data_IF_074684584820
#
_entry.id   IF_074684584820
#
_cell.length_a   1.000
_cell.length_b   1.000
_cell.length_c   1.000
_cell.angle_alpha   90.00
_cell.angle_beta   90.00
_cell.angle_gamma   90.00
#
_symmetry.space_group_name_H-M   'P 1'
#
loop_
_entity.id
_entity.type
_entity.pdbx_description
1 polymer ?
#
# COMPACT_ATOMS: atom_id res chain seq x y z
N UNK A 1 50.19 16.30 -14.98
CA UNK A 1 49.78 18.20 -14.54
C UNK A 1 49.22 18.86 -15.41
N UNK A 2 47.84 18.73 -15.36
CA UNK A 2 47.07 19.39 -14.57
C UNK A 2 45.37 18.67 -14.71
N UNK A 3 45.21 17.77 -13.94
CA UNK A 3 44.13 17.16 -13.53
C UNK A 3 43.49 17.54 -12.35
N UNK A 4 44.16 18.58 -11.40
CA UNK A 4 44.09 18.92 -10.06
C UNK A 4 42.67 20.18 -9.57
N UNK A 5 42.44 21.25 -11.06
CA UNK A 5 41.75 22.34 -10.83
C UNK A 5 40.01 21.62 -11.20
N UNK A 6 40.02 20.48 -11.31
CA UNK A 6 38.18 20.33 -11.70
C UNK A 6 38.15 19.55 -10.62
N UNK A 7 38.49 18.93 -9.48
CA UNK A 7 38.02 18.48 -7.91
C UNK A 7 37.97 19.75 -7.17
N UNK A 8 38.47 20.47 -7.01
CA UNK A 8 37.79 21.79 -6.28
C UNK A 8 36.71 22.62 -6.44
N UNK A 9 36.00 22.36 -7.44
CA UNK A 9 34.97 22.87 -7.50
C UNK A 9 33.35 22.40 -7.08
N UNK A 10 33.87 20.93 -7.22
CA UNK A 10 32.88 20.05 -6.57
C UNK A 10 32.63 20.21 -5.16
N UNK A 11 33.53 20.14 -4.47
CA UNK A 11 33.41 19.98 -3.05
C UNK A 11 32.90 21.70 -2.25
N UNK A 12 32.69 22.62 -3.13
CA UNK A 12 32.08 23.93 -2.66
C UNK A 12 30.39 24.08 -2.61
N UNK A 13 30.06 23.17 -3.22
CA UNK A 13 28.41 22.90 -3.73
C UNK A 13 27.32 22.08 -2.70
N UNK A 14 28.43 21.48 -2.07
CA UNK A 14 27.52 20.39 -0.74
C UNK A 14 27.44 20.94 0.46
N UNK A 15 28.07 22.44 0.82
CA UNK A 15 27.96 23.11 2.04
C UNK A 15 27.20 24.40 2.55
N UNK A 16 25.58 24.00 1.42
CA UNK A 16 24.90 25.53 2.34
C UNK A 16 23.25 24.60 2.45
N UNK A 17 23.19 23.22 2.28
CA UNK A 17 21.85 22.59 2.48
C UNK A 17 21.71 22.12 3.78
N UNK A 18 22.23 22.15 4.45
CA UNK A 18 21.86 21.94 6.22
C UNK A 18 21.05 22.57 6.84
N UNK A 19 19.73 22.96 6.42
CA UNK A 19 18.93 23.31 7.71
C UNK A 19 18.18 21.95 8.40
N UNK A 20 18.46 22.43 9.68
CA UNK A 20 17.74 20.93 10.30
C UNK A 20 16.77 21.80 10.74
N UNK A 21 15.41 21.05 9.48
CA UNK A 21 13.76 21.46 9.39
C UNK A 21 13.93 20.19 11.04
N UNK A 22 13.55 20.77 11.89
CA UNK A 22 13.02 20.45 13.11
C UNK A 22 11.37 19.34 12.85
N UNK A 23 11.76 18.89 12.19
CA UNK A 23 9.96 18.30 11.81
C UNK A 23 8.97 18.65 13.30
N UNK A 24 8.47 19.61 13.45
CA UNK A 24 6.77 19.36 14.14
C UNK A 24 6.64 18.40 15.11
N UNK A 25 6.69 18.37 16.28
CA UNK A 25 5.85 17.12 17.02
C UNK A 25 4.88 17.83 16.78
N UNK A 26 3.95 17.13 15.58
CA UNK A 26 2.36 17.15 15.81
C UNK A 26 2.16 16.61 16.96
N UNK A 27 1.64 16.79 17.81
CA UNK A 27 0.35 16.20 18.74
C UNK A 27 0.08 15.93 18.25
N UNK A 28 0.02 14.20 18.40
CA UNK A 28 -0.96 13.25 17.84
C UNK A 28 -2.38 14.15 18.82
N UNK A 29 -3.57 14.59 17.47
CA UNK A 29 -4.40 14.98 17.87
C UNK A 29 -5.24 13.35 18.23
N UNK A 30 -5.19 13.22 19.13
CA UNK A 30 -6.18 12.42 19.70
C UNK A 30 -7.47 13.15 19.88
N UNK A 31 -7.88 13.21 18.53
CA UNK A 31 -9.17 13.62 18.46
C UNK A 31 -9.90 12.24 19.09
N UNK A 32 -10.31 11.92 20.31
CA UNK A 32 -10.60 10.53 20.77
C UNK A 32 -11.48 10.03 19.75
N UNK A 33 -11.19 9.08 18.84
CA UNK A 33 -11.60 8.22 18.25
C UNK A 33 -13.46 7.83 19.06
N UNK A 34 -14.39 8.86 18.56
CA UNK A 34 -15.03 8.29 19.46
C UNK A 34 -15.19 6.49 19.31
N UNK A 35 -15.69 6.11 19.90
CA UNK A 35 -14.94 4.52 19.53
C UNK A 35 -16.16 4.16 18.68
N UNK A 36 -15.35 3.64 17.42
CA UNK A 36 -16.73 4.03 16.52
C UNK A 36 -16.92 2.11 16.57
N UNK A 37 -17.99 2.03 16.83
CA UNK A 37 -18.76 0.88 16.87
C UNK A 37 -18.35 0.07 15.88
N UNK A 38 -18.28 -1.40 15.85
CA UNK A 38 -18.15 -2.41 14.60
C UNK A 38 -18.99 -2.38 13.49
N UNK A 39 -19.93 -1.77 13.23
CA UNK A 39 -21.09 -1.67 12.24
C UNK A 39 -20.75 -0.58 11.42
N UNK A 40 -20.41 0.34 12.48
CA UNK A 40 -19.97 2.24 11.21
C UNK A 40 -18.47 1.51 10.74
N UNK A 41 -17.78 0.76 11.70
CA UNK A 41 -16.34 0.27 11.22
C UNK A 41 -16.59 -0.34 9.50
N UNK A 42 -17.50 -1.09 9.93
CA UNK A 42 -17.58 -1.81 8.56
C UNK A 42 -18.47 -1.69 6.93
N UNK A 43 -19.55 -0.40 7.20
CA UNK A 43 -19.66 -0.12 6.60
C UNK A 43 -18.60 0.95 6.03
N UNK A 44 -17.39 1.91 6.76
CA UNK A 44 -16.49 2.76 6.30
C UNK A 44 -15.86 1.78 5.13
N UNK A 45 -15.33 -0.14 6.00
CA UNK A 45 -14.27 -0.37 4.92
C UNK A 45 -14.99 -1.09 3.68
N UNK A 46 -16.37 -0.77 4.18
CA UNK A 46 -17.21 -1.66 2.91
C UNK A 46 -17.02 -0.03 1.25
N UNK A 47 -16.84 0.95 2.38
CA UNK A 47 -16.96 1.82 1.02
C UNK A 47 -15.59 2.08 0.07
N UNK A 48 -14.75 2.03 0.67
CA UNK A 48 -13.47 1.59 0.36
C UNK A 48 -13.01 0.93 -0.15
N UNK A 49 -13.71 -0.42 0.02
CA UNK A 49 -13.79 -1.87 -0.99
C UNK A 49 -14.29 -1.08 -2.30
N UNK A 50 -15.63 -1.15 -2.26
CA UNK A 50 -16.61 -0.55 -3.42
C UNK A 50 -15.44 0.66 -4.05
N UNK A 51 -15.10 1.61 -3.66
CA UNK A 51 -14.01 2.43 -4.49
C UNK A 51 -13.04 2.18 -5.31
N UNK A 52 -12.88 0.70 -4.88
CA UNK A 52 -11.32 -0.59 -4.81
C UNK A 52 -10.28 0.08 -4.52
N UNK A 53 -10.00 0.70 -3.25
CA UNK A 53 -9.15 0.92 -2.53
C UNK A 53 -8.81 0.39 -1.54
N UNK A 54 -8.40 -1.09 -2.12
CA UNK A 54 -7.96 -1.86 -1.44
C UNK A 54 -6.75 -1.74 -0.17
N UNK A 55 -5.88 -0.79 -0.49
CA UNK A 55 -4.66 -0.76 0.23
C UNK A 55 -5.34 0.12 1.99
N UNK A 56 -6.24 1.00 1.26
CA UNK A 56 -6.45 1.97 2.70
C UNK A 56 -7.57 0.84 2.96
N UNK A 57 -8.71 0.13 2.30
CA UNK A 57 -9.35 -0.39 3.43
C UNK A 57 -8.58 -1.80 4.34
N UNK A 58 -7.66 -2.12 3.44
CA UNK A 58 -6.67 -3.06 4.56
C UNK A 58 -6.09 -2.28 5.93
N UNK A 59 -5.72 -1.00 5.51
CA UNK A 59 -4.86 -0.22 6.79
C UNK A 59 -6.64 0.11 7.45
N UNK A 60 -7.36 0.73 6.99
CA UNK A 60 -8.75 0.72 8.26
C UNK A 60 -9.22 -0.81 8.97
N UNK A 61 -9.51 -2.05 8.38
CA UNK A 61 -9.79 -2.94 8.89
C UNK A 61 -8.74 -3.63 10.21
N UNK A 62 -7.15 -3.31 9.70
CA UNK A 62 -6.17 -3.48 10.87
C UNK A 62 -6.18 -2.24 11.97
N UNK A 63 -6.79 -1.09 11.68
CA UNK A 63 -7.09 -0.09 12.64
C UNK A 63 -8.68 -0.82 13.64
N UNK A 64 -9.09 -0.97 12.71
CA UNK A 64 -10.29 -1.83 13.49
C UNK A 64 -10.35 -2.99 13.97
N UNK A 65 -9.41 -3.51 13.59
CA UNK A 65 -9.09 -5.33 14.56
C UNK A 65 -8.64 -4.98 15.80
N UNK A 66 -7.44 -3.58 16.09
CA UNK A 66 -7.14 -3.16 16.84
C UNK A 66 -7.69 -2.90 18.07
N UNK A 67 -8.37 -2.46 17.90
CA UNK A 67 -10.23 -2.34 18.87
C UNK A 67 -11.12 -2.70 18.87
N UNK A 68 -11.36 -3.66 17.98
CA UNK A 68 -12.36 -5.09 18.51
C UNK A 68 -11.26 -6.47 17.85
N UNK A 69 -10.81 -7.02 18.99
CA UNK A 69 -9.81 -8.00 18.53
C UNK A 69 -10.51 -9.40 18.40
N UNK A 70 -11.44 -9.57 18.46
CA UNK A 70 -12.96 -10.60 18.59
C UNK A 70 -13.82 -10.68 17.76
N UNK A 71 -13.97 -9.52 16.76
CA UNK A 71 -15.17 -9.54 16.14
C UNK A 71 -14.29 -10.01 14.60
N UNK A 72 -15.37 -11.05 14.43
CA UNK A 72 -15.50 -12.06 13.53
C UNK A 72 -15.69 -11.83 12.44
N UNK A 73 -16.12 -10.57 11.60
CA UNK A 73 -16.58 -9.69 11.17
C UNK A 73 -15.45 -9.41 9.95
N UNK A 74 -14.67 -8.15 11.00
CA UNK A 74 -13.93 -7.37 10.62
C UNK A 74 -12.54 -8.13 10.39
N UNK A 75 -12.37 -9.70 11.27
CA UNK A 75 -11.05 -10.67 10.79
C UNK A 75 -11.42 -10.56 9.29
N UNK A 76 -12.89 -10.79 9.48
CA UNK A 76 -13.10 -12.15 7.81
C UNK A 76 -12.73 -10.77 6.91
N UNK A 77 -13.34 -9.21 6.86
CA UNK A 77 -12.95 -8.30 5.66
C UNK A 77 -11.66 -8.10 5.61
N UNK A 78 -10.88 -8.02 6.55
CA UNK A 78 -9.38 -7.72 6.64
C UNK A 78 -8.80 -8.80 5.55
N UNK A 79 -9.17 -9.82 6.05
CA UNK A 79 -8.69 -11.37 4.99
C UNK A 79 -8.99 -11.05 3.85
N UNK A 80 -10.16 -10.72 3.45
CA UNK A 80 -10.52 -10.67 2.00
C UNK A 80 -10.13 -9.27 1.30
N UNK A 81 -9.77 -8.38 1.89
CA UNK A 81 -9.40 -7.21 1.33
C UNK A 81 -7.45 -7.63 1.10
N UNK A 82 -6.74 -7.87 2.35
CA UNK A 82 -5.44 -8.20 1.73
C UNK A 82 -5.47 -9.24 0.64
N UNK A 83 -6.64 -10.49 0.47
CA UNK A 83 -6.41 -11.21 -1.04
C UNK A 83 -6.60 -10.35 -1.98
N UNK A 84 -7.03 -9.06 -2.18
CA UNK A 84 -7.23 -8.45 -3.55
C UNK A 84 -6.17 -7.51 -3.50
N UNK A 85 -5.87 -6.89 -2.18
CA UNK A 85 -4.53 -5.70 -2.63
C UNK A 85 -3.55 -6.54 -3.01
N UNK A 86 -3.16 -8.02 -2.48
CA UNK A 86 -2.20 -8.57 -3.36
C UNK A 86 -2.24 -9.32 -4.04
N UNK A 87 -3.09 -9.60 -5.04
CA UNK A 87 -3.51 -9.59 -6.42
C UNK A 87 -2.96 -8.49 -7.13
N UNK A 88 -3.64 -7.00 -6.69
CA UNK A 88 -3.78 -6.06 -7.54
C UNK A 88 -2.21 -5.56 -7.44
N UNK A 89 -0.90 -5.62 -6.02
CA UNK A 89 0.13 -5.57 -6.37
C UNK A 89 0.73 -6.53 -7.56
N UNK A 90 0.51 -7.86 -6.78
CA UNK A 90 1.21 -8.66 -8.34
C UNK A 90 0.72 -8.57 -9.66
N UNK A 91 -0.39 -8.15 -9.87
CA UNK A 91 -0.91 -7.90 -11.29
C UNK A 91 -0.14 -6.43 -12.03
N UNK A 92 0.47 -5.82 -11.04
CA UNK A 92 1.34 -4.70 -11.65
C UNK A 92 2.74 -4.92 -11.99
N UNK A 93 2.91 -5.82 -11.55
CA UNK A 93 4.78 -6.93 -11.47
C UNK A 93 4.46 -6.60 -13.02
N UNK A 94 5.75 -6.51 -13.64
CA UNK A 94 6.13 -6.34 -14.81
C UNK A 94 6.75 -7.62 -15.50
N UNK A 95 7.06 -9.00 -14.22
CA UNK A 95 7.20 -10.08 -15.15
C UNK A 95 5.45 -10.41 -15.27
N UNK A 96 4.65 -10.31 -14.50
CA UNK A 96 2.91 -10.81 -15.08
C UNK A 96 2.48 -10.05 -16.29
N UNK A 97 2.90 -8.86 -16.71
CA UNK A 97 2.43 -8.39 -17.70
C UNK A 97 3.46 -8.93 -19.13
N UNK A 98 4.47 -9.30 -18.83
CA UNK A 98 5.80 -9.55 -20.01
C UNK A 98 4.70 -11.15 -20.27
N UNK A 99 4.42 -12.02 -19.38
CA UNK A 99 4.18 -13.16 -19.38
C UNK A 99 2.49 -13.58 -19.94
N UNK A 100 1.70 -12.36 -19.26
CA UNK A 100 0.26 -12.60 -19.96
C UNK A 100 0.57 -11.60 -21.70
N UNK A 101 1.43 -11.22 -21.96
CA UNK A 101 2.06 -10.67 -23.57
C UNK A 101 2.48 -11.48 -24.34
N UNK A 102 2.45 -12.18 -23.77
CA UNK A 102 3.19 -13.53 -24.55
C UNK A 102 2.45 -15.28 -24.43
N UNK A 103 1.15 -15.12 -23.89
CA UNK A 103 0.96 -16.54 -24.29
C UNK A 103 0.11 -16.04 -24.96
N UNK A 104 -0.16 -16.97 -25.87
CA UNK A 104 -1.46 -16.69 -27.24
C UNK A 104 -2.82 -17.40 -26.48
N UNK A 105 -4.04 -16.81 -26.88
CA UNK A 105 -5.79 -17.01 -26.66
C UNK A 105 -5.82 -18.51 -26.25
N UNK A 106 -5.32 -19.58 -27.16
CA UNK A 106 -5.32 -20.81 -27.12
C UNK A 106 -4.80 -21.19 -25.45
N UNK A 107 -3.67 -21.07 -25.55
CA UNK A 107 -2.91 -21.34 -24.40
C UNK A 107 -3.28 -20.68 -23.08
N UNK A 108 -3.71 -19.96 -23.08
CA UNK A 108 -4.51 -19.30 -21.29
C UNK A 108 -6.15 -20.14 -21.32
N UNK A 109 -6.57 -20.52 -22.41
CA UNK A 109 -7.52 -21.25 -22.47
C UNK A 109 -7.56 -22.56 -22.15
N UNK A 110 -6.25 -23.02 -22.60
CA UNK A 110 -5.71 -24.66 -21.75
C UNK A 110 -5.27 -24.42 -20.70
N UNK A 111 -4.63 -23.75 -20.28
CA UNK A 111 -4.40 -23.17 -18.73
C UNK A 111 -5.43 -23.21 -17.68
N UNK A 112 -6.71 -22.51 -18.13
CA UNK A 112 -7.47 -22.23 -17.33
C UNK A 112 -8.30 -23.71 -17.33
N UNK A 113 -8.14 -24.57 -18.22
CA UNK A 113 -9.03 -25.97 -18.04
C UNK A 113 -8.10 -26.69 -17.45
N UNK A 114 -6.67 -26.25 -16.98
CA UNK A 114 -6.45 -26.92 -15.72
C UNK A 114 -6.40 -27.46 -14.21
N UNK A 115 -7.34 -26.12 -14.19
CA UNK A 115 -7.40 -25.01 -12.90
C UNK A 115 -9.05 -25.34 -12.52
N UNK A 116 -9.76 -25.81 -13.41
CA UNK A 116 -11.09 -26.09 -13.26
C UNK A 116 -11.26 -27.86 -13.10
#
# INVERSE_FOLDING_TARGET
MNSITRASFVCLLCLVCSTPQSVYAQRLSATAAAASDPISLLKTGFELEKSRDWGNAVHHYEMALRAFPENGDIKRRLLITRLHNDVIRRSTDSAIDDMIGHVSASEALDLYSEVL
#
